data_IF_658319494051
#
_entry.id   IF_658319494051
#
_cell.length_a   1.000
_cell.length_b   1.000
_cell.length_c   1.000
_cell.angle_alpha   90.00
_cell.angle_beta   90.00
_cell.angle_gamma   90.00
#
_symmetry.space_group_name_H-M   'P 1'
#
loop_
_entity.id
_entity.type
_entity.pdbx_description
1 polymer ?
#
# COMPACT_ATOMS: atom_id res chain seq x y z
N UNK A 1 3.36 62.67 39.62
CA UNK A 1 4.58 61.80 39.17
C UNK A 1 4.36 60.41 39.82
N UNK A 2 3.92 59.19 39.04
CA UNK A 2 4.17 58.02 39.28
C UNK A 2 3.08 56.97 39.65
N UNK A 3 2.63 56.65 37.89
CA UNK A 3 2.02 55.51 37.14
C UNK A 3 2.21 54.26 38.51
N UNK A 4 1.59 53.28 38.90
CA UNK A 4 1.78 52.31 39.15
C UNK A 4 1.11 51.41 38.24
N UNK A 5 1.26 50.92 37.11
CA UNK A 5 0.68 49.92 35.74
C UNK A 5 0.94 48.45 36.72
N UNK A 6 -0.14 47.75 37.71
CA UNK A 6 0.14 46.75 37.94
C UNK A 6 -0.32 45.68 36.98
N UNK A 7 0.00 45.04 35.94
CA UNK A 7 0.26 44.33 35.07
C UNK A 7 -0.50 42.66 36.04
N UNK A 8 -1.59 42.30 35.46
CA UNK A 8 -2.11 41.57 35.53
C UNK A 8 -2.60 40.21 34.71
N UNK A 9 -1.52 39.18 34.17
CA UNK A 9 -1.90 38.55 34.06
C UNK A 9 -3.12 37.82 34.02
N UNK A 10 -3.86 36.95 33.39
CA UNK A 10 -4.80 36.00 33.66
C UNK A 10 -3.91 34.78 33.35
N UNK A 11 -3.90 33.86 33.91
CA UNK A 11 -3.30 32.61 33.97
C UNK A 11 -3.86 31.57 33.17
N UNK A 12 -3.31 31.35 32.07
CA UNK A 12 -4.10 30.60 30.81
C UNK A 12 -3.77 29.03 31.48
N UNK A 13 -5.19 28.42 32.10
CA UNK A 13 -5.23 27.24 32.65
C UNK A 13 -5.16 26.27 31.22
N UNK A 14 -4.31 25.48 30.76
CA UNK A 14 -4.08 24.47 30.29
C UNK A 14 -4.98 23.16 30.81
N UNK A 15 -6.18 23.09 30.38
CA UNK A 15 -6.98 22.18 30.31
C UNK A 15 -5.85 20.70 29.61
N UNK A 16 -5.49 20.07 30.35
CA UNK A 16 -4.70 18.78 30.16
C UNK A 16 -6.31 18.13 29.56
N UNK A 17 -6.26 18.15 28.42
CA UNK A 17 -7.07 17.26 27.52
C UNK A 17 -6.47 15.57 27.71
N UNK A 18 -6.73 14.62 28.81
CA UNK A 18 -6.46 13.27 29.14
C UNK A 18 -6.44 12.77 28.04
N UNK A 19 -5.85 13.11 26.48
CA UNK A 19 -5.62 11.65 25.70
C UNK A 19 -5.90 10.93 26.55
N UNK A 20 -6.93 9.85 25.88
CA UNK A 20 -7.06 8.33 25.95
C UNK A 20 -5.64 7.41 25.17
N UNK A 21 -4.80 7.30 25.97
CA UNK A 21 -3.87 6.65 25.07
C UNK A 21 -3.91 5.53 25.22
N UNK A 22 -5.25 4.71 24.93
CA UNK A 22 -4.79 3.64 24.41
C UNK A 22 -4.51 2.97 23.65
N UNK A 23 -2.98 2.90 23.54
CA UNK A 23 -2.04 2.09 22.85
C UNK A 23 -2.57 0.73 22.80
N UNK A 24 -3.24 0.85 21.11
CA UNK A 24 -3.73 -0.65 21.31
C UNK A 24 -2.42 -1.55 21.08
N UNK A 25 -2.12 -2.53 21.57
CA UNK A 25 -1.33 -3.45 21.79
C UNK A 25 -1.60 -4.35 20.57
N UNK A 26 -0.27 -4.79 20.02
CA UNK A 26 -0.16 -5.27 18.86
C UNK A 26 -1.22 -6.86 19.05
N UNK A 27 -2.22 -7.33 18.36
CA UNK A 27 -2.66 -8.40 18.51
C UNK A 27 -1.99 -9.35 17.14
N UNK A 28 -1.06 -9.43 17.12
CA UNK A 28 -0.31 -10.61 16.11
C UNK A 28 -0.86 -12.17 17.24
N UNK A 29 -1.50 -13.32 16.18
CA UNK A 29 -1.39 -14.17 17.16
C UNK A 29 0.31 -14.91 17.27
N UNK A 30 -0.04 -15.53 18.13
CA UNK A 30 1.29 -16.16 18.89
C UNK A 30 2.16 -17.48 17.78
N UNK A 31 1.34 -17.56 16.75
CA UNK A 31 2.15 -18.61 15.41
C UNK A 31 2.43 -17.40 14.08
N UNK A 32 3.05 -16.84 14.18
CA UNK A 32 3.23 -16.27 12.52
C UNK A 32 3.72 -17.61 11.41
N UNK A 33 2.94 -16.85 10.47
CA UNK A 33 3.12 -18.24 9.18
C UNK A 33 5.19 -17.79 8.71
N UNK A 34 5.47 -18.46 8.28
CA UNK A 34 6.75 -18.85 7.51
C UNK A 34 6.17 -17.75 6.00
N UNK A 35 7.09 -16.60 5.50
CA UNK A 35 7.15 -16.22 3.62
C UNK A 35 6.90 -17.28 3.09
N UNK A 36 7.84 -18.24 2.99
CA UNK A 36 7.82 -19.23 2.03
C UNK A 36 6.52 -20.19 2.41
N UNK A 37 5.59 -20.05 3.38
CA UNK A 37 4.38 -21.00 3.37
C UNK A 37 3.50 -20.50 2.83
N UNK A 38 3.32 -18.88 2.14
CA UNK A 38 2.47 -18.31 1.64
C UNK A 38 2.30 -18.89 -0.18
N UNK A 39 1.03 -18.61 -0.19
CA UNK A 39 0.94 -19.61 -1.41
C UNK A 39 1.51 -18.37 -2.90
N UNK A 40 2.08 -19.24 -3.86
CA UNK A 40 2.89 -18.20 -4.89
C UNK A 40 1.67 -17.79 -5.61
N UNK A 41 2.45 -16.72 -6.14
CA UNK A 41 1.54 -15.63 -6.78
C UNK A 41 1.79 -16.13 -8.69
N UNK A 42 0.47 -16.17 -8.87
CA UNK A 42 0.37 -16.55 -10.43
C UNK A 42 0.97 -15.50 -11.41
N UNK A 43 1.63 -15.74 -12.23
CA UNK A 43 2.21 -14.49 -13.18
C UNK A 43 1.58 -14.16 -14.31
N UNK A 44 0.54 -14.48 -14.58
CA UNK A 44 -0.63 -14.35 -15.22
C UNK A 44 -1.57 -13.41 -15.19
N UNK A 45 -1.29 -12.85 -13.68
CA UNK A 45 -1.76 -11.41 -12.43
C UNK A 45 -1.24 -11.00 -12.46
N UNK A 46 -1.90 -9.80 -12.25
CA UNK A 46 -0.95 -8.54 -11.74
C UNK A 46 -1.48 -8.50 -9.99
N UNK A 47 -0.67 -8.82 -9.30
CA UNK A 47 -0.24 -8.67 -8.00
C UNK A 47 -0.53 -7.25 -7.50
N UNK A 48 -1.14 -7.25 -6.42
CA UNK A 48 -0.63 -5.61 -5.34
C UNK A 48 -0.32 -6.56 -3.90
N UNK A 49 1.31 -6.89 -3.31
CA UNK A 49 1.44 -7.56 -2.25
C UNK A 49 1.78 -6.10 -1.54
N UNK A 50 1.10 -6.76 -0.12
CA UNK A 50 1.14 -5.73 1.03
C UNK A 50 2.38 -6.77 2.18
N UNK A 51 2.86 -5.78 2.57
CA UNK A 51 3.66 -6.56 3.84
C UNK A 51 3.55 -5.41 5.09
N UNK A 52 2.59 -5.09 5.38
CA UNK A 52 2.08 -4.29 6.35
C UNK A 52 2.65 -4.30 7.92
N UNK A 53 3.53 -3.42 8.00
CA UNK A 53 4.39 -3.77 9.63
C UNK A 53 2.93 -3.31 10.68
N UNK A 54 3.44 -3.90 11.53
CA UNK A 54 2.41 -3.93 12.80
C UNK A 54 2.02 -2.80 13.46
N UNK A 55 3.55 -1.88 13.13
CA UNK A 55 3.18 -0.35 13.75
C UNK A 55 2.06 0.38 13.07
N UNK A 56 1.86 0.10 11.81
CA UNK A 56 0.79 0.71 10.48
C UNK A 56 -0.65 0.13 11.24
N UNK A 57 -0.64 -1.80 11.40
CA UNK A 57 -1.72 -1.81 11.36
C UNK A 57 -1.51 -3.28 12.81
N UNK A 58 -2.40 -2.56 14.01
CA UNK A 58 -2.48 -3.68 15.35
C UNK A 58 -3.08 -4.70 14.93
N UNK A 59 -3.90 -4.76 13.48
CA UNK A 59 -5.24 -5.85 13.45
C UNK A 59 -5.08 -6.49 12.22
N UNK A 60 -5.98 -7.53 11.99
CA UNK A 60 -5.57 -7.98 10.48
C UNK A 60 -6.50 -7.37 9.52
N UNK A 61 -7.74 -6.89 10.31
CA UNK A 61 -8.64 -5.97 9.71
C UNK A 61 -8.13 -4.58 9.27
N UNK A 62 -7.20 -3.46 9.90
CA UNK A 62 -6.79 -2.88 9.82
C UNK A 62 -5.55 -2.89 9.28
N UNK A 63 -4.98 -3.98 8.27
CA UNK A 63 -4.15 -3.72 7.63
C UNK A 63 -4.32 -3.86 6.25
N UNK A 64 -6.11 -5.02 6.07
CA UNK A 64 -6.64 -5.28 5.23
C UNK A 64 -7.32 -3.60 4.19
N UNK A 65 -7.64 -2.68 5.56
CA UNK A 65 -8.30 -1.51 5.26
C UNK A 65 -7.24 -0.81 4.60
N UNK A 66 -5.75 -0.37 5.55
CA UNK A 66 -5.17 0.25 5.27
C UNK A 66 -4.28 -0.10 3.32
N UNK A 67 -4.16 -1.50 3.21
CA UNK A 67 -4.07 -1.20 1.92
C UNK A 67 -5.15 -1.01 0.70
N UNK A 68 -6.18 -1.31 1.21
CA UNK A 68 -7.09 -0.84 -0.21
C UNK A 68 -7.33 0.52 0.12
N UNK A 69 -7.10 1.48 1.51
CA UNK A 69 -7.62 3.21 1.35
C UNK A 69 -6.04 3.29 0.37
N UNK A 70 -4.65 2.71 0.84
CA UNK A 70 -3.40 3.34 0.21
C UNK A 70 -3.57 2.88 -1.34
N UNK A 71 -3.92 1.70 -1.96
CA UNK A 71 -4.41 1.66 -3.26
C UNK A 71 -5.73 2.55 -3.94
N UNK A 72 -6.55 2.79 -3.34
CA UNK A 72 -7.46 3.84 -3.72
C UNK A 72 -6.81 5.29 -3.39
N UNK A 73 -5.97 5.42 -2.69
CA UNK A 73 -5.46 7.24 -3.07
C UNK A 73 -4.25 7.00 -4.03
N UNK A 74 -3.47 6.15 -4.30
CA UNK A 74 -2.62 5.90 -5.26
C UNK A 74 -3.26 5.84 -6.46
N UNK A 75 -4.33 5.90 -6.80
CA UNK A 75 -5.19 5.21 -7.68
C UNK A 75 -5.70 6.67 -8.47
N UNK A 76 -6.45 7.28 -7.30
CA UNK A 76 -6.71 8.61 -7.47
C UNK A 76 -5.26 9.56 -8.00
N UNK A 77 -4.23 9.96 -7.23
CA UNK A 77 -3.42 10.87 -7.37
C UNK A 77 -2.88 10.60 -9.19
N UNK A 78 -2.67 8.91 -9.57
CA UNK A 78 -1.99 8.65 -10.83
C UNK A 78 -3.27 9.12 -11.65
N UNK A 79 -4.56 9.33 -11.49
CA UNK A 79 -5.86 9.72 -12.20
C UNK A 79 -5.67 11.36 -12.65
N UNK A 80 -5.75 11.99 -11.28
CA UNK A 80 -4.78 13.09 -11.42
C UNK A 80 -3.96 13.62 -12.37
N UNK A 81 -2.95 13.01 -11.96
CA UNK A 81 -1.62 13.04 -12.70
C UNK A 81 -1.63 12.97 -14.15
N UNK A 82 -2.09 11.58 -14.60
CA UNK A 82 -2.08 11.28 -15.52
C UNK A 82 -3.06 11.39 -16.83
N UNK A 83 -4.70 11.49 -15.99
CA UNK A 83 -5.93 11.71 -16.55
C UNK A 83 -6.51 13.05 -16.62
N UNK A 84 -6.09 14.18 -16.03
CA UNK A 84 -6.88 15.16 -15.58
C UNK A 84 -7.90 14.70 -14.61
N UNK A 85 -7.69 13.92 -13.65
CA UNK A 85 -9.28 13.14 -13.26
C UNK A 85 -10.08 12.02 -13.43
N UNK A 86 -10.05 11.63 -14.72
CA UNK A 86 -10.63 10.26 -15.42
C UNK A 86 -10.30 9.40 -14.95
N UNK A 87 -10.77 8.48 -14.06
CA UNK A 87 -10.76 7.44 -12.88
C UNK A 87 -9.50 6.05 -13.85
N UNK A 88 -8.47 5.94 -13.62
CA UNK A 88 -8.12 4.93 -14.47
C UNK A 88 -8.16 3.08 -13.98
N UNK A 89 -7.99 2.42 -14.71
CA UNK A 89 -9.56 1.06 -14.97
C UNK A 89 -9.06 0.44 -13.81
N UNK A 90 -9.68 -0.04 -12.94
CA UNK A 90 -9.62 -1.25 -12.01
C UNK A 90 -9.83 -2.45 -12.74
N UNK A 91 -8.55 -3.26 -12.32
CA UNK A 91 -8.50 -4.71 -12.75
C UNK A 91 -9.65 -5.43 -11.88
N UNK A 92 -10.21 -6.20 -12.87
CA UNK A 92 -11.35 -7.27 -11.82
C UNK A 92 -10.51 -7.90 -11.15
N UNK A 93 -10.61 -8.27 -9.82
CA UNK A 93 -10.20 -9.05 -8.82
C UNK A 93 -10.82 -10.24 -8.82
N UNK A 94 -9.36 -11.09 -8.70
CA UNK A 94 -9.78 -12.81 -9.26
C UNK A 94 -9.53 -13.63 -7.92
N UNK A 95 -8.55 -13.08 -7.11
CA UNK A 95 -7.85 -13.39 -5.53
C UNK A 95 -7.64 -12.19 -4.65
N UNK A 96 -7.98 -12.96 -3.72
CA UNK A 96 -7.41 -12.42 -2.07
C UNK A 96 -6.58 -13.31 -1.39
N UNK A 97 -5.67 -12.89 -1.01
CA UNK A 97 -4.78 -13.74 0.22
C UNK A 97 -4.80 -12.78 1.31
N UNK A 98 -4.85 -13.61 2.57
CA UNK A 98 -4.87 -12.45 3.94
C UNK A 98 -5.53 -11.41 4.31
N UNK A 99 -5.79 -11.02 5.29
CA UNK A 99 -4.25 -10.57 5.88
C UNK A 99 -3.61 -11.95 7.01
N UNK A 100 -2.37 -12.06 6.95
CA UNK A 100 -1.96 -13.13 7.74
C UNK A 100 -0.95 -12.49 8.22
N UNK A 101 -0.80 -12.81 9.72
CA UNK A 101 0.60 -12.62 10.52
C UNK A 101 1.66 -13.43 10.16
N UNK A 102 2.89 -12.55 9.46
CA UNK A 102 4.12 -12.87 9.33
C UNK A 102 5.32 -12.18 9.47
N UNK A 103 6.66 -12.89 9.34
CA UNK A 103 7.85 -12.36 9.23
C UNK A 103 7.66 -11.77 8.05
N UNK A 104 8.44 -10.43 7.27
CA UNK A 104 8.16 -10.05 6.30
C UNK A 104 9.75 -10.54 5.57
N UNK A 105 9.81 -10.51 4.25
CA UNK A 105 11.24 -11.13 3.85
C UNK A 105 12.70 -10.37 4.85
N UNK A 106 13.17 -11.45 4.47
CA UNK A 106 14.66 -11.10 5.01
C UNK A 106 15.17 -9.10 4.50
N UNK A 107 15.13 -9.20 2.82
CA UNK A 107 15.63 -8.02 2.64
C UNK A 107 14.43 -6.71 2.87
N UNK A 108 13.61 -6.92 3.63
CA UNK A 108 12.74 -5.86 4.32
C UNK A 108 12.61 -6.25 6.29
N UNK A 109 13.68 -6.78 6.26
CA UNK A 109 14.10 -6.54 7.69
C UNK A 109 13.72 -7.48 8.55
N UNK A 110 13.00 -8.53 8.18
CA UNK A 110 12.38 -9.47 8.83
C UNK A 110 11.86 -9.39 10.09
N UNK A 111 10.82 -8.31 10.33
CA UNK A 111 10.34 -7.55 11.05
C UNK A 111 8.97 -8.50 10.99
N UNK A 112 7.65 -8.05 12.15
CA UNK A 112 6.57 -8.87 12.23
C UNK A 112 5.52 -7.80 11.04
N UNK A 113 4.90 -8.59 10.46
CA UNK A 113 4.11 -7.48 9.58
C UNK A 113 2.66 -8.43 9.23
N UNK A 114 1.31 -8.31 8.40
CA UNK A 114 0.33 -8.77 7.44
C UNK A 114 0.80 -9.03 6.76
N UNK A 115 0.90 -9.78 5.77
CA UNK A 115 0.90 -10.27 4.25
C UNK A 115 -0.42 -10.40 3.92
N UNK A 116 -0.76 -9.51 2.68
CA UNK A 116 -2.19 -9.02 2.12
C UNK A 116 -1.84 -9.71 0.81
N UNK A 117 -2.45 -10.28 -0.11
CA UNK A 117 -2.23 -10.08 -1.88
C UNK A 117 -3.51 -9.52 -2.14
N UNK A 118 -3.66 -8.97 -3.02
CA UNK A 118 -4.77 -8.46 -4.17
C UNK A 118 -4.28 -9.12 -5.65
N UNK A 119 -5.22 -9.84 -6.02
CA UNK A 119 -4.40 -10.33 -7.24
C UNK A 119 -5.63 -9.82 -8.45
N UNK A 120 -5.67 -9.55 -9.84
CA UNK A 120 -6.36 -9.19 -10.39
C UNK A 120 -5.95 -9.52 -12.18
N UNK A 121 -7.08 -9.28 -12.83
CA UNK A 121 -6.71 -9.52 -13.91
C UNK A 121 -6.25 -8.59 -14.91
N UNK A 122 -4.78 -9.09 -15.29
CA UNK A 122 -4.06 -7.99 -15.95
C UNK A 122 -4.74 -6.82 -16.77
N UNK A 123 -3.71 -5.72 -17.17
CA UNK A 123 -4.62 -4.61 -18.36
C UNK A 123 -4.66 -3.32 -17.25
N UNK A 124 -4.13 -2.77 -16.32
CA UNK A 124 -4.60 -1.69 -15.92
C UNK A 124 -4.29 -0.49 -17.04
N UNK A 125 -5.24 -0.30 -17.54
CA UNK A 125 -5.17 0.32 -18.99
C UNK A 125 -5.65 1.88 -17.92
N UNK A 126 -4.90 2.69 -18.67
CA UNK A 126 -4.60 3.89 -18.52
C UNK A 126 -5.72 5.02 -19.04
N UNK A 127 -5.67 6.37 -19.32
CA UNK A 127 -6.64 7.20 -20.11
C UNK A 127 -6.12 7.38 -21.02
N UNK A 128 -7.13 7.49 -22.17
CA UNK A 128 -6.33 7.72 -23.66
C UNK A 128 -5.67 7.25 -24.32
N UNK A 129 -4.00 7.96 -24.40
CA UNK A 129 -2.98 7.70 -24.71
C UNK A 129 -1.47 6.55 -23.89
N UNK A 130 -2.14 7.21 -22.55
CA UNK A 130 -1.31 6.68 -21.63
C UNK A 130 -1.40 4.80 -21.56
N UNK A 131 0.24 4.02 -21.33
CA UNK A 131 0.23 3.08 -21.73
C UNK A 131 -0.02 2.21 -20.75
N UNK A 132 -0.11 1.22 -20.36
CA UNK A 132 -0.44 -0.04 -19.34
C UNK A 132 1.09 0.43 -18.71
N UNK A 133 2.47 0.15 -19.17
CA UNK A 133 3.48 0.64 -17.95
C UNK A 133 4.29 2.03 -17.36
N UNK A 134 3.39 3.10 -18.29
CA UNK A 134 3.24 4.42 -17.31
C UNK A 134 2.35 4.90 -16.16
N UNK A 135 1.01 3.89 -16.31
CA UNK A 135 -0.08 3.82 -15.32
C UNK A 135 0.98 2.61 -14.33
N UNK A 136 1.42 1.60 -14.47
CA UNK A 136 2.25 0.59 -13.30
C UNK A 136 2.84 1.44 -12.96
N UNK A 137 4.21 2.08 -13.06
CA UNK A 137 4.72 3.01 -12.92
C UNK A 137 4.97 4.10 -11.76
N UNK A 138 3.71 4.62 -12.20
CA UNK A 138 3.16 5.74 -11.50
C UNK A 138 2.07 5.35 -10.49
N UNK A 139 1.65 4.10 -10.39
CA UNK A 139 0.99 3.72 -9.32
C UNK A 139 2.21 3.04 -8.20
N UNK A 140 3.23 2.77 -8.92
CA UNK A 140 4.32 1.65 -7.97
C UNK A 140 4.80 3.32 -6.98
N UNK A 141 5.30 4.30 -7.47
CA UNK A 141 5.91 5.68 -7.07
C UNK A 141 4.92 6.69 -5.84
N UNK A 142 3.96 6.09 -6.34
CA UNK A 142 2.79 6.31 -5.23
C UNK A 142 2.33 5.14 -3.75
N UNK A 143 2.59 4.30 -4.06
CA UNK A 143 2.35 3.68 -3.11
C UNK A 143 3.34 3.66 -2.27
N UNK A 144 2.34 2.98 -0.84
CA UNK A 144 3.35 3.41 0.65
C UNK A 144 5.14 2.04 0.25
N UNK A 145 6.17 2.42 0.98
CA UNK A 145 7.04 1.13 0.65
C UNK A 145 6.72 0.01 1.20
N UNK A 146 5.35 -0.59 1.88
CA UNK A 146 5.00 -1.96 2.24
C UNK A 146 3.94 -2.21 1.28
N UNK A 147 3.79 -1.43 0.33
CA UNK A 147 2.97 -2.55 -0.92
C UNK A 147 3.75 -2.67 -1.85
N UNK A 148 3.78 -3.44 -3.25
CA UNK A 148 4.48 -3.10 -4.37
C UNK A 148 3.51 -3.83 -5.16
N UNK A 149 3.88 -3.44 -6.61
CA UNK A 149 2.77 -4.24 -8.02
C UNK A 149 4.11 -4.74 -8.70
N UNK A 150 3.43 -5.81 -9.05
CA UNK A 150 3.57 -6.46 -9.77
C UNK A 150 2.91 -7.16 -10.80
N UNK A 151 3.07 -6.22 -11.89
CA UNK A 151 1.84 -6.52 -13.75
C UNK A 151 2.59 -8.50 -13.44
N UNK A 152 0.95 -8.33 -14.31
CA UNK A 152 1.21 -9.74 -14.79
C UNK A 152 1.96 -9.84 -16.57
N UNK A 153 2.63 -11.39 -15.98
CA UNK A 153 2.94 -11.14 -17.59
C UNK A 153 2.01 -12.11 -18.61
N UNK A 154 1.17 -10.94 -19.51
CA UNK A 154 0.42 -11.27 -20.70
C UNK A 154 1.50 -12.04 -21.22
N UNK A 155 1.89 -13.23 -21.80
CA UNK A 155 2.44 -13.82 -23.00
C UNK A 155 2.84 -12.80 -23.52
N UNK A 156 4.01 -12.35 -23.54
CA UNK A 156 4.50 -11.81 -24.54
C UNK A 156 4.96 -12.91 -25.46
N UNK A 157 4.08 -12.25 -26.85
CA UNK A 157 4.97 -13.36 -27.91
C UNK A 157 5.39 -12.28 -28.33
N UNK A 158 6.90 -12.83 -28.00
CA UNK A 158 8.14 -12.28 -28.21
C UNK A 158 8.51 -12.90 -29.91
N UNK A 159 7.52 -12.39 -30.71
CA UNK A 159 8.00 -12.77 -31.95
C UNK A 159 8.57 -11.21 -32.63
N UNK A 160 9.58 -11.26 -31.94
CA UNK A 160 11.23 -9.96 -32.57
C UNK A 160 12.16 -10.70 -31.40
N UNK A 161 13.25 -11.62 -32.05
CA UNK A 161 14.23 -12.54 -32.38
C UNK A 161 14.74 -13.61 -32.79
N UNK A 162 13.64 -13.78 -34.26
CA UNK A 162 14.33 -14.20 -35.00
C UNK A 162 14.94 -13.20 -36.09
N UNK A 163 15.76 -12.95 -36.21
CA UNK A 163 16.62 -11.98 -37.36
C UNK A 163 18.06 -12.37 -36.46
N UNK A 164 19.23 -12.85 -36.58
CA UNK A 164 20.58 -12.52 -36.48
C UNK A 164 21.61 -14.43 -36.12
N UNK A 165 21.06 -14.80 -37.27
CA UNK A 165 22.09 -15.44 -37.88
C UNK A 165 21.75 -16.74 -38.69
N UNK A 166 22.26 -16.36 -39.97
CA UNK A 166 23.35 -16.96 -41.02
C UNK A 166 23.82 -15.82 -42.32
#
# INVERSE_FOLDING_TARGET
MKQLVIKILPVLTCVFLQACSHQPTAHLPTSMVNASALPASNPGLDHFIAWVPTEVAQTATVAEAMVHISLQHAREQVSEELCGGQPIARGVVVEKHGPVAVRNPASMGATPAWYYRISQRPGLQGCGTESANSTYRALESRLPAWISVTPGRTGISHTADLEISH
#
